data_IF_147348195771
#
_entry.id   IF_147348195771
#
_cell.length_a   1.000
_cell.length_b   1.000
_cell.length_c   1.000
_cell.angle_alpha   90.00
_cell.angle_beta   90.00
_cell.angle_gamma   90.00
#
_symmetry.space_group_name_H-M   'P 1'
#
loop_
_entity.id
_entity.type
_entity.pdbx_description
1 polymer ?
#
# COMPACT_ATOMS: atom_id res chain seq x y z
N UNK A 1 -67.12 -92.23 16.20
CA UNK A 1 -67.81 -90.80 16.29
C UNK A 1 -66.21 -90.19 16.13
N UNK A 2 -65.95 -89.56 15.18
CA UNK A 2 -64.99 -88.78 14.96
C UNK A 2 -64.77 -87.45 14.79
N UNK A 3 -63.61 -86.87 15.60
CA UNK A 3 -63.47 -85.56 15.36
C UNK A 3 -61.94 -85.17 14.94
N UNK A 4 -62.31 -84.60 13.56
CA UNK A 4 -61.30 -84.15 13.11
C UNK A 4 -60.45 -83.05 12.91
N UNK A 5 -59.23 -83.39 13.46
CA UNK A 5 -58.24 -82.52 14.16
C UNK A 5 -57.16 -81.85 12.70
N UNK A 6 -58.01 -81.04 12.25
CA UNK A 6 -57.25 -80.39 10.91
C UNK A 6 -56.48 -79.36 10.64
N UNK A 7 -56.05 -78.60 12.27
CA UNK A 7 -55.87 -77.09 12.37
C UNK A 7 -54.31 -77.26 12.54
N UNK A 8 -53.66 -77.72 12.60
CA UNK A 8 -52.09 -78.31 13.04
C UNK A 8 -51.34 -77.84 11.56
N UNK A 9 -51.43 -78.12 10.43
CA UNK A 9 -51.02 -77.10 9.18
C UNK A 9 -50.78 -75.67 9.30
N UNK A 10 -51.65 -75.32 9.32
CA UNK A 10 -51.98 -73.53 9.01
C UNK A 10 -51.07 -72.77 10.42
N UNK A 11 -50.97 -73.36 11.51
CA UNK A 11 -50.19 -72.72 12.12
C UNK A 11 -48.44 -72.55 12.03
N UNK A 12 -47.99 -74.34 11.88
CA UNK A 12 -46.58 -74.00 11.07
C UNK A 12 -46.47 -73.05 9.72
N UNK A 13 -47.37 -73.18 9.31
CA UNK A 13 -47.15 -72.15 8.22
C UNK A 13 -47.26 -70.72 8.45
N UNK A 14 -48.31 -70.07 9.56
CA UNK A 14 -48.36 -68.81 9.71
C UNK A 14 -46.81 -68.41 10.44
N UNK A 15 -46.63 -68.98 11.50
CA UNK A 15 -45.10 -69.34 12.01
C UNK A 15 -43.69 -69.19 10.76
N UNK A 16 -43.82 -69.46 9.77
CA UNK A 16 -42.86 -69.87 8.79
C UNK A 16 -42.98 -68.59 8.40
N UNK A 17 -44.50 -68.21 7.54
CA UNK A 17 -44.47 -66.83 6.86
C UNK A 17 -44.32 -65.08 7.69
N UNK A 18 -44.06 -65.73 9.27
CA UNK A 18 -43.48 -64.71 10.45
C UNK A 18 -42.11 -64.44 10.40
N UNK A 19 -41.49 -65.56 10.30
CA UNK A 19 -40.14 -65.79 10.77
C UNK A 19 -39.61 -65.07 9.06
N UNK A 20 -40.53 -65.82 8.21
CA UNK A 20 -39.40 -64.92 6.69
C UNK A 20 -39.86 -63.19 6.79
N UNK A 21 -41.06 -62.61 7.68
CA UNK A 21 -41.31 -61.48 6.75
C UNK A 21 -40.37 -60.56 8.30
N UNK A 22 -39.85 -61.61 9.36
CA UNK A 22 -38.60 -60.81 10.14
C UNK A 22 -37.51 -61.02 9.63
N UNK A 23 -37.18 -62.01 9.06
CA UNK A 23 -35.64 -62.11 8.01
C UNK A 23 -35.89 -61.07 7.02
N UNK A 24 -37.03 -61.05 6.34
CA UNK A 24 -36.97 -59.90 5.22
C UNK A 24 -37.02 -58.23 6.19
N UNK A 25 -37.44 -58.35 7.37
CA UNK A 25 -37.29 -56.97 7.64
C UNK A 25 -36.11 -56.52 8.28
N UNK A 26 -35.11 -57.82 8.74
CA UNK A 26 -33.98 -57.40 9.00
C UNK A 26 -33.49 -57.59 8.03
N UNK A 27 -33.09 -58.00 7.04
CA UNK A 27 -32.67 -57.67 5.58
C UNK A 27 -32.85 -56.29 5.13
N UNK A 28 -33.96 -56.06 5.25
CA UNK A 28 -34.63 -55.02 4.46
C UNK A 28 -34.26 -53.50 5.18
N UNK A 29 -34.06 -53.39 6.77
CA UNK A 29 -33.17 -52.77 7.69
C UNK A 29 -31.70 -52.68 7.63
N UNK A 30 -31.41 -53.76 7.22
CA UNK A 30 -29.73 -53.85 7.39
C UNK A 30 -29.42 -53.25 6.15
N UNK A 31 -29.81 -53.08 5.06
CA UNK A 31 -29.59 -52.59 3.32
C UNK A 31 -30.16 -51.26 3.53
N UNK A 32 -30.98 -50.53 4.59
CA UNK A 32 -31.63 -49.07 4.40
C UNK A 32 -30.13 -48.33 4.46
N UNK A 33 -30.19 -47.50 3.28
CA UNK A 33 -29.51 -46.73 3.45
C UNK A 33 -29.98 -45.22 4.10
N UNK A 34 -28.86 -44.54 4.50
CA UNK A 34 -29.36 -43.07 4.91
C UNK A 34 -28.07 -41.93 3.74
N UNK A 35 -29.17 -40.62 3.63
CA UNK A 35 -28.47 -39.84 3.18
C UNK A 35 -27.27 -39.10 4.10
N UNK A 36 -25.98 -38.94 3.46
CA UNK A 36 -24.36 -37.95 3.89
C UNK A 36 -24.39 -37.36 2.89
N UNK A 37 -23.27 -36.63 3.38
CA UNK A 37 -22.21 -35.67 2.26
C UNK A 37 -20.70 -36.38 1.98
N UNK A 38 -20.42 -36.33 1.07
CA UNK A 38 -19.04 -36.99 1.00
C UNK A 38 -18.07 -35.76 0.10
N UNK A 39 -16.98 -34.87 1.28
CA UNK A 39 -16.70 -33.57 0.17
C UNK A 39 -17.37 -32.96 -0.47
N UNK A 40 -18.47 -33.07 -0.09
CA UNK A 40 -19.50 -31.72 0.03
C UNK A 40 -20.14 -32.19 -0.85
N UNK A 41 -20.58 -33.48 -1.39
CA UNK A 41 -21.49 -33.67 -2.17
C UNK A 41 -22.38 -34.69 -1.72
N UNK A 42 -23.61 -34.82 -1.96
CA UNK A 42 -24.54 -35.78 -1.62
C UNK A 42 -24.24 -37.34 -1.40
N UNK A 43 -24.20 -38.26 -0.83
CA UNK A 43 -23.58 -39.67 -1.33
C UNK A 43 -24.68 -40.45 -0.15
N UNK A 44 -24.76 -41.41 -0.27
CA UNK A 44 -25.44 -42.33 0.47
C UNK A 44 -24.89 -43.21 1.06
N UNK A 45 -25.15 -43.90 2.81
CA UNK A 45 -24.40 -44.49 2.95
C UNK A 45 -25.37 -45.58 3.62
N UNK A 46 -25.09 -46.99 3.63
CA UNK A 46 -25.68 -48.12 4.28
C UNK A 46 -25.60 -47.66 5.84
N UNK A 47 -27.03 -48.13 6.19
CA UNK A 47 -27.49 -47.92 8.31
C UNK A 47 -26.14 -48.28 8.83
N UNK A 48 -25.79 -47.70 9.47
CA UNK A 48 -24.07 -48.46 10.27
C UNK A 48 -23.19 -48.70 9.74
N UNK A 49 -22.70 -48.96 8.67
CA UNK A 49 -21.88 -48.58 7.13
C UNK A 49 -20.58 -47.66 8.52
N UNK A 50 -19.49 -47.81 8.30
CA UNK A 50 -18.24 -47.18 8.83
C UNK A 50 -17.83 -46.13 7.32
N UNK A 51 -17.15 -44.83 7.94
CA UNK A 51 -16.55 -43.97 7.27
C UNK A 51 -15.66 -45.18 6.18
N UNK A 52 -14.88 -45.90 6.45
CA UNK A 52 -14.02 -46.50 5.55
C UNK A 52 -15.16 -47.15 4.57
N UNK A 53 -16.53 -48.31 4.83
CA UNK A 53 -17.04 -48.73 3.89
C UNK A 53 -17.72 -47.19 3.12
N UNK A 54 -17.88 -46.29 3.53
CA UNK A 54 -18.49 -45.24 2.82
C UNK A 54 -17.11 -45.09 1.72
N UNK A 55 -15.66 -44.91 2.36
CA UNK A 55 -15.00 -44.64 1.33
C UNK A 55 -14.36 -45.73 -0.07
N UNK A 56 -14.98 -47.15 0.17
CA UNK A 56 -14.86 -47.90 -0.28
C UNK A 56 -16.10 -48.40 -1.21
N UNK A 57 -17.35 -47.81 -1.13
CA UNK A 57 -18.28 -48.06 -1.57
C UNK A 57 -18.27 -46.48 -2.89
N UNK A 58 -17.74 -45.66 -2.58
CA UNK A 58 -17.34 -44.32 -3.18
C UNK A 58 -16.76 -45.00 -3.81
N UNK A 59 -15.37 -45.65 -3.97
CA UNK A 59 -14.24 -46.15 -4.84
C UNK A 59 -12.99 -45.01 -4.54
N UNK A 60 -13.23 -44.45 -3.55
CA UNK A 60 -12.37 -43.24 -3.79
C UNK A 60 -10.70 -44.00 -2.97
N UNK A 61 -9.94 -43.76 -3.47
CA UNK A 61 -8.35 -44.22 -3.02
C UNK A 61 -7.45 -42.99 -2.92
N UNK A 62 -7.78 -42.44 -1.47
CA UNK A 62 -7.02 -41.35 -0.96
C UNK A 62 -5.63 -41.75 -0.46
N UNK A 63 -4.83 -41.09 -0.87
CA UNK A 63 -3.54 -41.21 -0.96
C UNK A 63 -2.51 -40.59 0.11
N UNK A 64 -1.37 -40.93 0.69
CA UNK A 64 -0.79 -40.02 1.26
C UNK A 64 0.22 -39.36 0.60
N UNK A 65 0.82 -38.15 0.86
CA UNK A 65 1.58 -36.90 0.47
C UNK A 65 3.06 -37.93 0.29
N UNK A 66 3.48 -37.17 -0.63
CA UNK A 66 5.15 -38.00 -0.63
C UNK A 66 6.43 -37.27 -0.10
N UNK A 67 7.52 -37.45 0.16
CA UNK A 67 8.74 -36.37 0.58
C UNK A 67 9.10 -36.07 -0.79
N UNK A 68 9.35 -34.95 -0.72
CA UNK A 68 10.17 -34.39 -2.17
C UNK A 68 11.61 -33.87 -1.81
N UNK A 69 12.67 -34.10 -2.37
CA UNK A 69 13.34 -33.13 -2.73
C UNK A 69 13.31 -31.81 -2.92
N UNK A 70 14.20 -30.84 -2.63
CA UNK A 70 14.10 -29.08 -3.25
C UNK A 70 13.91 -29.26 -4.34
N UNK A 71 13.93 -30.08 -5.45
CA UNK A 71 13.93 -30.00 -7.19
C UNK A 71 12.38 -30.75 -7.27
N UNK A 72 11.97 -30.86 -6.45
CA UNK A 72 10.48 -31.85 -6.70
C UNK A 72 10.53 -33.10 -6.65
N UNK A 73 11.69 -33.77 -6.68
CA UNK A 73 12.07 -35.25 -7.25
C UNK A 73 11.42 -36.02 -6.02
N UNK A 74 10.77 -37.34 -6.09
CA UNK A 74 10.51 -37.79 -4.77
C UNK A 74 11.82 -38.74 -4.38
N UNK A 75 11.49 -37.95 -2.91
CA UNK A 75 12.79 -38.62 -1.96
C UNK A 75 12.36 -40.21 -0.91
N UNK A 76 10.87 -39.71 -1.07
CA UNK A 76 10.17 -41.57 -0.57
C UNK A 76 8.69 -41.09 -0.68
N UNK A 77 8.20 -42.18 -1.49
CA UNK A 77 6.96 -42.65 -1.53
C UNK A 77 6.33 -42.33 -0.02
N UNK A 78 5.30 -42.04 -0.19
CA UNK A 78 4.33 -41.96 0.96
C UNK A 78 4.58 -41.05 2.34
N UNK A 79 6.03 -40.57 2.08
CA UNK A 79 6.54 -40.17 3.63
C UNK A 79 5.87 -38.16 3.27
N UNK A 80 5.00 -37.81 2.70
CA UNK A 80 4.64 -36.78 3.00
C UNK A 80 3.61 -36.73 4.14
N UNK A 81 2.38 -35.74 4.26
CA UNK A 81 1.31 -35.69 4.57
C UNK A 81 0.39 -37.34 4.97
N UNK A 82 -0.18 -37.40 6.19
CA UNK A 82 -1.34 -38.31 5.74
C UNK A 82 -2.42 -37.97 5.13
N UNK A 83 -3.25 -39.16 4.85
CA UNK A 83 -4.81 -38.59 4.65
C UNK A 83 -4.92 -38.18 5.64
N UNK A 84 -6.22 -37.36 5.33
CA UNK A 84 -7.10 -36.53 6.35
C UNK A 84 -8.66 -36.73 6.31
N UNK A 85 -8.83 -37.29 6.93
CA UNK A 85 -10.60 -37.64 7.16
C UNK A 85 -11.14 -37.16 8.48
N UNK A 86 -12.11 -36.58 8.27
CA UNK A 86 -13.02 -35.32 9.13
C UNK A 86 -14.47 -36.02 9.07
N UNK A 87 -15.53 -36.14 10.07
CA UNK A 87 -16.39 -36.58 10.13
C UNK A 87 -16.86 -35.36 11.08
N UNK A 88 -17.90 -34.22 10.50
CA UNK A 88 -19.04 -33.31 11.40
C UNK A 88 -17.70 -31.94 11.47
N UNK A 89 -16.63 -31.89 10.75
CA UNK A 89 -15.32 -31.00 11.05
C UNK A 89 -14.36 -31.87 11.80
N UNK A 90 -14.88 -32.86 12.73
CA UNK A 90 -13.94 -33.21 13.34
C UNK A 90 -13.06 -34.45 13.08
N UNK A 91 -11.32 -34.36 13.17
CA UNK A 91 -10.70 -35.35 12.39
C UNK A 91 -10.83 -36.48 13.37
N UNK A 92 -10.96 -37.85 12.33
CA UNK A 92 -10.89 -39.12 12.60
C UNK A 92 -9.56 -39.68 12.47
N UNK A 93 -8.96 -40.61 13.51
CA UNK A 93 -7.90 -41.20 12.85
C UNK A 93 -8.18 -42.75 12.11
N UNK A 94 -7.26 -42.95 11.79
CA UNK A 94 -7.34 -43.75 10.32
C UNK A 94 -7.75 -45.16 11.36
N UNK A 95 -7.53 -45.63 12.66
CA UNK A 95 -7.33 -46.51 13.46
C UNK A 95 -8.77 -46.92 13.96
N UNK A 96 -9.50 -45.80 13.60
CA UNK A 96 -11.00 -45.38 13.97
C UNK A 96 -12.19 -45.86 13.05
N UNK A 97 -11.44 -45.71 11.60
CA UNK A 97 -12.39 -45.41 10.44
C UNK A 97 -13.20 -46.67 10.29
N UNK A 98 -12.81 -47.42 10.76
CA UNK A 98 -13.85 -49.33 10.63
C UNK A 98 -14.93 -48.70 11.99
N UNK A 99 -14.25 -48.53 12.62
CA UNK A 99 -15.35 -48.25 14.10
C UNK A 99 -16.30 -47.23 14.04
N UNK A 100 -16.13 -45.80 13.61
CA UNK A 100 -17.08 -45.25 13.43
C UNK A 100 -18.20 -45.16 12.72
N UNK A 101 -19.35 -45.47 13.10
CA UNK A 101 -20.77 -45.52 12.26
C UNK A 101 -20.90 -44.30 11.92
N UNK A 102 -21.37 -43.97 10.39
CA UNK A 102 -22.36 -42.96 10.19
C UNK A 102 -23.97 -42.49 10.41
N UNK A 103 -24.32 -41.69 10.53
CA UNK A 103 -25.45 -41.34 10.89
C UNK A 103 -26.23 -40.53 9.72
N UNK A 104 -27.62 -40.78 9.77
CA UNK A 104 -27.90 -40.10 8.56
C UNK A 104 -28.16 -38.05 8.60
N UNK A 105 -27.66 -37.58 7.73
CA UNK A 105 -27.13 -36.23 7.63
C UNK A 105 -25.25 -35.92 8.06
N UNK A 106 -24.58 -36.89 8.45
CA UNK A 106 -22.81 -36.98 8.76
C UNK A 106 -22.18 -36.10 7.38
N UNK A 107 -21.32 -35.60 7.94
CA UNK A 107 -20.74 -34.86 7.01
C UNK A 107 -19.23 -35.32 7.00
N UNK A 108 -18.96 -35.97 5.62
CA UNK A 108 -17.67 -36.67 5.60
C UNK A 108 -16.83 -36.41 4.41
N UNK A 109 -15.44 -35.43 5.04
CA UNK A 109 -14.43 -35.13 4.08
C UNK A 109 -13.18 -35.83 4.16
N UNK A 110 -13.15 -36.19 3.11
CA UNK A 110 -11.36 -37.42 2.99
C UNK A 110 -10.70 -36.26 1.97
N UNK A 111 -9.39 -35.90 2.18
CA UNK A 111 -8.56 -35.33 1.12
C UNK A 111 -7.12 -36.21 1.48
N UNK A 112 -6.28 -36.53 -0.02
CA UNK A 112 -5.18 -36.74 -0.01
C UNK A 112 -3.95 -36.16 1.29
N UNK A 113 -3.27 -36.77 1.76
CA UNK A 113 -2.02 -36.39 1.98
C UNK A 113 -1.34 -35.42 0.92
N UNK A 114 -1.00 -34.56 1.49
CA UNK A 114 0.35 -33.17 0.92
C UNK A 114 1.34 -33.54 0.46
N UNK A 115 2.51 -33.64 -0.14
CA UNK A 115 3.50 -33.60 -0.36
C UNK A 115 4.00 -32.56 0.40
N UNK A 116 5.53 -33.16 1.45
CA UNK A 116 6.53 -32.21 2.15
C UNK A 116 7.34 -32.89 1.43
N UNK A 117 8.07 -30.92 1.20
CA UNK A 117 9.96 -31.04 1.23
C UNK A 117 10.72 -31.60 2.36
N UNK A 118 11.72 -32.28 1.92
CA UNK A 118 12.41 -32.49 3.12
C UNK A 118 13.18 -30.98 3.77
N UNK A 119 13.52 -30.78 5.07
CA UNK A 119 14.11 -29.94 5.73
C UNK A 119 15.73 -29.91 4.47
N UNK A 120 15.75 -28.47 4.80
CA UNK A 120 16.44 -27.62 3.56
C UNK A 120 16.81 -26.36 4.44
N UNK A 121 18.00 -25.71 3.75
CA UNK A 121 18.52 -24.66 3.96
C UNK A 121 18.05 -23.66 2.95
N UNK A 122 17.37 -22.42 3.03
CA UNK A 122 17.17 -21.01 2.19
C UNK A 122 18.34 -20.57 2.25
N UNK A 123 18.64 -19.82 0.98
CA UNK A 123 19.19 -19.20 0.61
C UNK A 123 18.33 -17.38 -0.08
N UNK A 124 17.96 -16.75 0.60
CA UNK A 124 17.64 -15.77 0.14
C UNK A 124 18.18 -14.34 -0.65
N UNK A 125 18.10 -14.22 -1.61
CA UNK A 125 18.55 -12.80 -2.18
C UNK A 125 17.33 -11.77 -2.35
N UNK A 126 17.32 -10.75 -1.55
CA UNK A 126 16.30 -9.56 -1.85
C UNK A 126 16.94 -8.84 -3.28
N UNK A 127 15.43 -8.52 -3.67
CA UNK A 127 15.39 -7.92 -4.74
C UNK A 127 14.90 -6.11 -5.05
N UNK A 128 15.53 -5.49 -4.97
CA UNK A 128 15.69 -3.97 -4.41
C UNK A 128 14.77 -3.36 -5.13
N UNK A 129 13.50 -2.97 -5.05
CA UNK A 129 12.64 -1.60 -5.80
C UNK A 129 13.45 -1.14 -7.01
N UNK A 130 12.87 -0.61 -8.10
CA UNK A 130 13.40 0.62 -8.79
C UNK A 130 12.77 1.43 -8.74
N UNK A 131 13.00 3.16 -9.21
CA UNK A 131 12.00 4.31 -9.08
C UNK A 131 11.83 4.70 -10.77
N UNK A 132 10.79 4.94 -10.58
CA UNK A 132 10.09 5.86 -12.04
C UNK A 132 9.45 7.47 -11.08
N UNK A 133 9.87 8.03 -12.30
CA UNK A 133 9.56 9.74 -12.14
C UNK A 133 8.87 9.94 -13.51
N UNK A 134 7.08 9.79 -13.36
CA UNK A 134 6.59 10.30 -14.26
C UNK A 134 5.86 11.41 -14.06
N UNK A 135 5.14 11.97 -15.74
CA UNK A 135 4.51 13.28 -15.60
C UNK A 135 5.58 14.66 -15.40
N UNK A 136 4.63 15.27 -15.66
CA UNK A 136 4.86 16.59 -15.77
C UNK A 136 4.40 17.50 -14.56
N UNK A 137 4.86 18.35 -13.82
CA UNK A 137 3.87 19.39 -13.13
C UNK A 137 4.56 19.81 -11.47
N UNK A 138 3.92 20.89 -11.53
CA UNK A 138 4.99 21.28 -9.91
C UNK A 138 4.38 20.86 -8.72
N UNK A 139 3.87 20.07 -8.80
CA UNK A 139 3.41 18.87 -7.79
C UNK A 139 4.00 18.08 -7.80
N UNK A 140 4.94 16.79 -7.26
CA UNK A 140 5.71 15.83 -7.42
C UNK A 140 5.69 14.87 -5.88
N UNK A 141 5.09 13.94 -5.78
CA UNK A 141 5.18 12.87 -4.74
C UNK A 141 5.30 11.55 -5.08
N UNK A 142 5.29 10.91 -3.68
CA UNK A 142 5.36 9.41 -3.85
C UNK A 142 3.63 8.51 -4.25
N UNK A 143 3.65 8.14 -5.37
CA UNK A 143 2.64 7.45 -5.92
C UNK A 143 2.42 5.95 -5.53
N UNK A 144 3.31 5.71 -5.66
CA UNK A 144 3.70 3.59 -5.05
C UNK A 144 4.66 3.84 -4.41
N UNK A 145 4.76 2.98 -3.54
CA UNK A 145 5.55 2.58 -2.46
C UNK A 145 6.13 1.45 -2.84
N UNK A 146 8.02 1.04 -3.32
CA UNK A 146 8.15 -0.16 -3.44
C UNK A 146 7.91 -0.89 -2.17
N UNK A 147 7.69 -2.63 -2.75
CA UNK A 147 8.40 -3.47 -2.30
C UNK A 147 9.31 -4.31 -2.43
N UNK A 148 10.62 -4.41 -1.61
CA UNK A 148 11.22 -5.90 -2.48
C UNK A 148 10.84 -7.01 -2.65
N UNK A 149 11.31 -7.35 -3.50
CA UNK A 149 10.98 -9.19 -3.90
C UNK A 149 12.00 -9.83 -3.40
N UNK A 150 11.50 -11.12 -3.71
CA UNK A 150 13.07 -12.05 -3.07
C UNK A 150 12.96 -13.08 -3.74
N UNK A 151 14.31 -13.77 -4.63
CA UNK A 151 14.03 -15.21 -4.93
C UNK A 151 14.98 -15.92 -3.73
N UNK A 152 14.97 -17.43 -3.95
CA UNK A 152 15.57 -18.45 -3.25
C UNK A 152 15.72 -19.42 -3.77
N UNK A 153 17.20 -19.66 -3.56
CA UNK A 153 17.96 -20.92 -3.69
C UNK A 153 17.64 -22.20 -2.51
N UNK A 154 17.48 -23.66 -2.62
CA UNK A 154 16.99 -23.90 -1.41
C UNK A 154 17.84 -24.96 -1.93
N UNK A 155 18.44 -25.62 -0.50
CA UNK A 155 19.56 -26.70 -0.19
C UNK A 155 18.98 -28.00 0.29
N UNK A 156 18.46 -28.74 0.12
CA UNK A 156 18.29 -29.86 0.98
C UNK A 156 19.34 -30.63 1.95
N UNK A 157 18.44 -30.60 3.08
CA UNK A 157 19.52 -31.62 3.92
C UNK A 157 19.76 -33.19 3.60
N UNK A 158 18.78 -33.36 3.23
CA UNK A 158 18.91 -34.94 3.34
C UNK A 158 19.31 -35.80 1.68
N UNK A 159 18.52 -34.99 1.09
CA UNK A 159 19.33 -34.99 -0.84
C UNK A 159 21.01 -34.81 -0.90
N UNK A 160 21.06 -33.55 -0.43
CA UNK A 160 22.36 -32.13 -1.02
C UNK A 160 21.82 -31.88 -2.00
N UNK A 161 20.76 -31.75 -2.89
CA UNK A 161 20.53 -31.22 -3.88
C UNK A 161 20.12 -29.58 -3.81
N UNK A 162 20.51 -28.65 -4.94
CA UNK A 162 20.38 -27.48 -4.54
C UNK A 162 19.70 -26.92 -5.92
N UNK A 163 18.13 -26.44 -5.34
CA UNK A 163 17.10 -25.83 -6.23
C UNK A 163 16.78 -24.62 -6.20
N UNK A 164 17.12 -23.93 -7.69
CA UNK A 164 16.59 -22.90 -7.80
C UNK A 164 15.49 -22.52 -8.05
N UNK A 165 14.93 -21.56 -6.67
CA UNK A 165 13.10 -21.64 -6.41
C UNK A 165 12.56 -20.17 -7.26
N UNK A 166 13.39 -19.58 -7.70
CA UNK A 166 13.71 -18.00 -8.80
C UNK A 166 12.80 -17.73 -7.35
N UNK A 167 12.15 -16.71 -8.33
CA UNK A 167 11.22 -15.32 -7.48
C UNK A 167 10.37 -15.65 -6.85
N UNK A 168 9.95 -16.07 -5.66
CA UNK A 168 9.21 -16.31 -4.43
C UNK A 168 8.18 -15.18 -4.20
N UNK A 169 9.14 -13.96 -4.48
CA UNK A 169 8.09 -12.83 -3.82
C UNK A 169 8.54 -11.77 -4.97
N UNK A 170 7.60 -11.32 -5.55
CA UNK A 170 7.74 -9.97 -6.79
C UNK A 170 8.21 -8.84 -6.36
N UNK A 171 8.75 -8.27 -6.82
CA UNK A 171 9.20 -6.51 -6.69
C UNK A 171 7.98 -5.67 -6.92
N UNK A 172 7.75 -5.05 -6.13
CA UNK A 172 6.85 -3.53 -6.35
C UNK A 172 8.02 -2.24 -6.65
N UNK A 173 7.76 -1.84 -7.85
CA UNK A 173 9.00 -0.52 -7.74
C UNK A 173 8.22 0.41 -7.56
N UNK A 174 9.28 1.53 -7.02
CA UNK A 174 8.80 2.91 -6.48
C UNK A 174 8.23 3.72 -7.63
N UNK A 175 7.16 4.09 -7.82
CA UNK A 175 6.58 5.04 -8.74
C UNK A 175 6.25 6.90 -7.78
N UNK A 176 7.04 7.86 -8.37
CA UNK A 176 7.04 9.46 -8.47
C UNK A 176 5.87 9.60 -9.47
N UNK A 177 5.01 10.35 -9.37
CA UNK A 177 4.12 11.19 -10.04
C UNK A 177 4.38 12.89 -10.04
N UNK A 178 4.21 13.62 -10.81
CA UNK A 178 4.58 14.43 -11.60
C UNK A 178 3.37 15.17 -11.89
N UNK A 179 2.37 16.04 -11.45
CA UNK A 179 1.37 16.65 -11.93
C UNK A 179 1.22 18.16 -11.62
N UNK A 180 0.82 19.10 -12.81
CA UNK A 180 -0.01 20.35 -12.35
C UNK A 180 -1.65 20.63 -11.54
N UNK A 181 -1.39 21.11 -10.65
CA UNK A 181 -2.79 20.79 -10.20
C UNK A 181 -3.79 21.84 -11.67
N UNK A 182 -4.85 21.09 -11.88
CA UNK A 182 -6.19 21.32 -12.65
C UNK A 182 -7.62 21.51 -11.85
N UNK A 183 -7.60 22.65 -11.26
CA UNK A 183 -8.76 23.28 -10.47
C UNK A 183 -10.20 22.73 -11.29
N UNK A 184 -10.92 21.35 -10.45
CA UNK A 184 -12.27 21.26 -10.55
C UNK A 184 -13.65 22.82 -11.21
N UNK A 185 -12.97 23.76 -10.99
CA UNK A 185 -13.45 24.86 -10.81
C UNK A 185 -14.25 25.25 -11.80
N UNK A 186 -15.39 25.25 -11.63
CA UNK A 186 -16.91 25.82 -12.79
C UNK A 186 -17.05 27.10 -12.88
N UNK A 187 -15.98 27.62 -13.52
CA UNK A 187 -15.99 28.95 -13.70
C UNK A 187 -15.11 29.78 -12.66
N UNK A 188 -14.25 29.81 -11.31
CA UNK A 188 -13.78 30.03 -11.04
C UNK A 188 -12.30 30.06 -11.32
N UNK A 189 -11.22 30.58 -10.87
CA UNK A 189 -9.86 30.82 -11.35
C UNK A 189 -9.13 30.78 -9.77
N UNK A 190 -8.06 29.97 -9.60
CA UNK A 190 -7.10 29.95 -8.50
C UNK A 190 -6.20 30.07 -8.46
N UNK A 191 -4.93 30.53 -7.72
CA UNK A 191 -4.22 30.94 -8.23
C UNK A 191 -2.87 30.66 -6.49
N UNK A 192 -1.93 30.15 -6.24
CA UNK A 192 -1.22 30.40 -4.83
C UNK A 192 -0.09 31.14 -5.25
N UNK A 193 0.13 32.18 -4.08
CA UNK A 193 1.34 32.43 -3.94
C UNK A 193 2.06 31.71 -2.80
N UNK A 194 3.24 32.10 -3.31
CA UNK A 194 4.21 31.41 -2.28
C UNK A 194 5.53 31.73 -2.39
N UNK A 195 5.95 32.21 -1.35
CA UNK A 195 7.35 32.43 -0.78
C UNK A 195 8.66 31.72 -0.57
N UNK A 196 9.89 31.88 -0.93
CA UNK A 196 10.77 31.09 -0.83
C UNK A 196 12.02 31.84 -0.04
N UNK A 197 12.79 30.75 0.62
CA UNK A 197 14.23 31.10 1.29
C UNK A 197 13.86 32.63 2.56
N UNK A 198 12.35 32.30 3.12
CA UNK A 198 12.60 33.25 4.20
C UNK A 198 12.73 32.67 5.40
N UNK A 199 12.40 33.12 6.52
CA UNK A 199 12.09 33.84 6.88
C UNK A 199 13.30 35.53 6.88
N UNK A 200 12.62 36.77 6.70
CA UNK A 200 13.43 37.73 6.46
C UNK A 200 12.98 38.63 7.50
N UNK A 201 13.80 39.83 7.30
CA UNK A 201 12.91 41.12 7.93
C UNK A 201 12.20 41.43 7.83
N UNK A 202 11.33 41.41 6.73
CA UNK A 202 9.70 41.59 6.06
C UNK A 202 9.27 40.91 5.72
N UNK A 203 9.22 39.62 6.46
CA UNK A 203 8.19 38.43 6.57
C UNK A 203 6.86 38.98 7.16
N UNK A 204 7.06 39.85 8.60
CA UNK A 204 5.92 40.22 9.22
C UNK A 204 5.28 40.90 8.55
N UNK A 205 5.93 41.83 7.12
CA UNK A 205 5.28 42.86 6.60
C UNK A 205 4.11 42.17 5.53
N UNK A 206 4.86 41.13 4.83
CA UNK A 206 4.31 40.64 3.73
C UNK A 206 2.89 39.49 4.80
N UNK A 207 3.39 39.27 5.40
CA UNK A 207 2.15 38.33 6.31
C UNK A 207 1.10 39.40 6.84
N UNK A 208 0.87 40.52 7.44
CA UNK A 208 0.62 41.88 7.20
C UNK A 208 -0.32 42.19 5.67
N UNK A 209 0.13 42.10 4.55
CA UNK A 209 -0.38 42.69 3.45
C UNK A 209 -1.05 41.57 3.05
N UNK A 210 -0.91 40.25 3.14
CA UNK A 210 -1.60 39.37 2.70
C UNK A 210 -2.81 38.97 3.73
N UNK A 211 -3.16 39.17 5.30
CA UNK A 211 -3.98 39.04 6.06
C UNK A 211 -4.93 40.60 5.50
N UNK A 212 -4.35 41.61 5.59
CA UNK A 212 -5.10 42.82 5.05
C UNK A 212 -5.99 42.82 3.60
N UNK A 213 -5.36 42.08 2.70
CA UNK A 213 -6.37 41.41 1.55
C UNK A 213 -6.98 40.18 1.64
N UNK A 214 -6.72 39.21 2.48
CA UNK A 214 -7.54 38.64 2.80
C UNK A 214 -7.33 37.11 1.83
N UNK A 215 -6.23 36.99 1.88
CA UNK A 215 -5.58 35.97 0.66
C UNK A 215 -5.24 34.76 1.07
N UNK A 216 -4.96 33.61 0.88
CA UNK A 216 -4.11 32.53 1.39
C UNK A 216 -2.60 32.62 0.23
N UNK A 217 -1.24 31.87 1.26
CA UNK A 217 -0.42 31.95 0.61
C UNK A 217 0.07 30.71 1.35
N UNK A 218 1.65 30.34 1.08
CA UNK A 218 2.40 29.33 1.30
C UNK A 218 3.70 29.72 1.31
N UNK A 219 4.55 29.87 2.55
CA UNK A 219 6.01 30.09 2.84
C UNK A 219 6.66 28.88 3.01
N UNK A 220 8.17 28.61 2.06
CA UNK A 220 9.07 27.70 1.70
C UNK A 220 10.10 28.04 3.00
N UNK A 221 10.41 28.04 4.23
CA UNK A 221 11.64 28.45 5.00
C UNK A 221 12.92 27.45 4.67
N UNK A 222 13.61 28.79 4.99
CA UNK A 222 15.33 28.17 5.10
C UNK A 222 15.16 28.14 6.88
N UNK A 223 16.06 26.64 6.71
CA UNK A 223 15.96 26.38 8.61
C UNK A 223 16.87 27.44 9.18
N UNK A 224 18.00 27.59 8.79
CA UNK A 224 18.89 29.09 9.20
C UNK A 224 18.02 30.28 9.21
N UNK A 225 17.42 30.63 8.36
CA UNK A 225 16.47 31.71 8.57
C UNK A 225 15.39 31.85 9.84
N UNK A 226 14.87 30.86 9.73
CA UNK A 226 14.11 30.40 10.97
C UNK A 226 14.65 30.73 11.93
N UNK A 227 15.77 30.17 12.41
CA UNK A 227 16.48 30.06 13.84
C UNK A 227 16.55 31.80 14.11
N UNK A 228 17.18 32.22 13.10
CA UNK A 228 17.32 33.76 13.23
C UNK A 228 16.40 34.76 13.13
N UNK A 229 14.78 34.64 12.51
CA UNK A 229 13.58 35.47 13.01
C UNK A 229 12.59 34.21 13.48
N UNK A 230 12.02 33.59 14.43
CA UNK A 230 11.64 32.69 15.07
C UNK A 230 10.53 33.45 15.28
N UNK A 231 9.91 34.65 15.31
CA UNK A 231 8.80 35.01 15.63
C UNK A 231 8.15 35.46 14.48
N UNK A 232 9.05 35.58 13.43
CA UNK A 232 8.62 35.70 12.01
C UNK A 232 7.62 34.37 11.47
N UNK A 233 8.42 33.09 11.94
CA UNK A 233 7.93 31.89 11.64
C UNK A 233 6.12 31.64 12.37
N UNK A 234 6.14 31.91 13.85
CA UNK A 234 5.09 32.20 14.70
C UNK A 234 4.05 33.04 13.74
N UNK A 235 4.50 34.14 13.24
CA UNK A 235 3.13 35.01 12.76
C UNK A 235 3.07 34.58 11.63
N UNK A 236 3.98 33.64 11.10
CA UNK A 236 3.35 32.61 9.75
C UNK A 236 2.31 31.98 10.24
N UNK A 237 2.49 31.34 11.20
CA UNK A 237 1.71 30.41 11.72
C UNK A 237 0.38 31.04 12.38
N UNK A 238 0.64 31.76 13.04
CA UNK A 238 -0.77 32.21 14.06
C UNK A 238 -1.63 32.94 12.33
N UNK A 239 -1.33 33.35 11.44
CA UNK A 239 -2.13 33.72 10.38
C UNK A 239 -2.74 32.84 9.45
N UNK A 240 -2.41 31.44 9.60
CA UNK A 240 -3.02 30.58 9.28
C UNK A 240 -2.76 30.00 7.79
N UNK A 241 -1.80 30.44 7.36
CA UNK A 241 -1.04 30.41 6.20
C UNK A 241 -0.09 28.88 5.92
N UNK A 242 0.69 28.11 5.01
CA UNK A 242 1.21 27.32 4.78
C UNK A 242 2.61 27.61 5.00
N UNK A 243 3.12 26.50 5.61
CA UNK A 243 4.66 26.34 5.85
C UNK A 243 4.82 25.36 5.20
N UNK A 244 5.83 24.77 4.30
CA UNK A 244 6.89 24.08 3.70
C UNK A 244 8.48 24.52 4.43
N UNK A 245 9.36 23.48 4.11
CA UNK A 245 10.98 24.06 3.90
C UNK A 245 11.41 23.91 2.65
N UNK A 246 12.34 25.13 2.94
CA UNK A 246 13.21 25.13 1.60
C UNK A 246 14.39 25.07 2.28
N UNK A 247 14.49 23.36 2.52
CA UNK A 247 15.63 23.17 3.37
C UNK A 247 16.19 23.63 4.64
N UNK A 248 17.53 23.55 4.96
CA UNK A 248 18.19 23.85 5.94
C UNK A 248 18.72 24.93 5.45
N UNK A 249 19.55 25.11 4.26
CA UNK A 249 20.19 25.94 3.61
C UNK A 249 19.87 26.27 2.55
N UNK A 250 20.17 27.51 1.59
CA UNK A 250 20.00 27.29 -0.10
C UNK A 250 21.30 26.72 -0.65
N UNK A 251 21.00 25.35 -0.60
CA UNK A 251 21.61 24.67 -1.29
C UNK A 251 21.33 23.63 -2.12
N UNK A 252 21.72 23.61 -3.56
CA UNK A 252 21.41 22.91 -4.39
C UNK A 252 21.47 20.98 -4.43
N UNK A 253 20.22 20.85 -3.82
CA UNK A 253 20.19 19.43 -3.53
C UNK A 253 21.00 18.15 -4.69
N UNK A 254 20.68 18.83 -5.54
CA UNK A 254 21.13 17.65 -7.03
C UNK A 254 22.74 17.53 -6.84
N UNK A 255 23.54 18.01 -5.97
CA UNK A 255 24.94 18.03 -5.59
C UNK A 255 25.12 16.92 -4.14
N UNK A 256 23.81 16.82 -4.02
CA UNK A 256 24.39 16.47 -2.53
C UNK A 256 23.83 14.62 -2.40
N UNK A 257 24.30 13.89 -1.84
CA UNK A 257 23.99 12.84 -1.94
C UNK A 257 24.10 11.99 -0.27
N UNK A 258 23.22 10.91 -0.03
CA UNK A 258 23.35 9.99 1.53
C UNK A 258 23.09 11.15 2.95
N UNK A 259 23.58 11.07 3.75
CA UNK A 259 23.50 11.50 4.69
C UNK A 259 24.01 13.33 4.65
N UNK A 260 24.47 14.14 3.57
CA UNK A 260 24.25 15.52 3.45
C UNK A 260 22.99 15.82 3.18
N UNK A 261 22.11 14.83 1.78
CA UNK A 261 20.99 15.44 1.38
C UNK A 261 19.83 15.54 2.44
N UNK A 262 19.81 14.00 3.35
CA UNK A 262 19.37 13.82 4.10
C UNK A 262 19.18 14.83 5.72
N UNK A 263 20.21 15.28 5.61
CA UNK A 263 20.76 16.38 6.95
C UNK A 263 19.75 17.46 6.55
N UNK A 264 19.94 18.27 5.18
CA UNK A 264 19.28 19.32 4.72
C UNK A 264 18.05 19.62 4.95
N UNK A 265 17.54 18.28 4.63
CA UNK A 265 16.08 18.40 4.64
C UNK A 265 15.70 18.12 5.75
N UNK A 266 15.90 16.94 7.01
CA UNK A 266 15.69 17.20 8.23
C UNK A 266 16.26 18.36 8.88
N UNK A 267 17.29 18.54 8.69
CA UNK A 267 17.21 19.89 9.78
C UNK A 267 15.99 21.07 9.63
N UNK A 268 16.03 21.09 8.12
CA UNK A 268 14.89 22.32 7.59
C UNK A 268 13.16 21.63 8.30
N UNK A 269 13.10 20.92 8.41
CA UNK A 269 11.90 20.46 8.50
C UNK A 269 12.13 20.53 10.82
N UNK A 270 12.83 20.14 10.83
CA UNK A 270 13.24 20.36 12.10
C UNK A 270 13.56 22.11 12.96
N UNK A 271 14.07 22.56 11.91
CA UNK A 271 13.63 23.90 12.18
C UNK A 271 12.48 24.80 12.69
N UNK A 272 11.50 24.45 11.45
CA UNK A 272 10.20 25.12 11.11
C UNK A 272 9.38 24.30 12.47
N UNK A 273 9.16 23.01 12.62
CA UNK A 273 8.74 22.48 13.65
C UNK A 273 8.82 23.31 15.29
N UNK A 274 10.39 23.12 15.32
CA UNK A 274 10.57 23.57 16.90
C UNK A 274 10.24 25.45 16.67
N UNK A 275 9.93 25.77 15.69
CA UNK A 275 9.89 27.13 15.95
C UNK A 275 7.80 27.78 15.33
N UNK A 276 7.45 26.84 14.84
CA UNK A 276 6.07 26.75 14.83
C UNK A 276 5.17 26.13 15.30
N UNK A 277 5.42 25.26 16.11
CA UNK A 277 4.87 23.96 16.76
C UNK A 277 4.02 23.59 16.14
N UNK A 278 4.30 23.24 14.69
CA UNK A 278 3.69 22.63 13.14
C UNK A 278 4.07 21.80 12.69
N UNK A 279 4.02 20.31 11.85
CA UNK A 279 5.44 20.13 11.70
C UNK A 279 4.29 19.54 10.07
N UNK A 280 5.48 19.89 9.10
CA UNK A 280 5.38 19.88 7.74
C UNK A 280 6.33 18.39 7.12
N UNK A 281 6.02 18.36 5.83
CA UNK A 281 7.15 17.11 4.93
C UNK A 281 6.90 17.89 3.33
N UNK A 282 6.67 19.13 3.25
CA UNK A 282 6.00 20.11 2.27
C UNK A 282 7.72 20.43 1.89
N UNK A 283 8.09 20.13 0.74
CA UNK A 283 9.74 20.74 0.55
C UNK A 283 9.48 21.64 -0.77
N UNK A 284 10.37 22.02 -0.39
CA UNK A 284 10.41 23.25 -2.26
C UNK A 284 11.89 22.95 -2.21
N UNK A 285 12.85 22.47 -3.20
CA UNK A 285 13.90 22.32 -2.99
C UNK A 285 14.64 23.65 -3.86
N UNK A 286 15.62 24.14 -3.05
CA UNK A 286 16.30 25.59 -3.90
C UNK A 286 16.68 25.00 -5.49
N UNK A 287 16.60 26.31 -5.90
CA UNK A 287 16.59 25.67 -7.85
C UNK A 287 15.36 25.20 -8.44
N UNK A 288 14.61 24.18 -7.87
CA UNK A 288 13.84 23.83 -8.06
C UNK A 288 14.13 22.15 -8.96
N UNK A 289 15.08 21.97 -8.10
CA UNK A 289 16.20 20.78 -8.70
C UNK A 289 16.09 19.68 -7.26
N UNK A 290 15.32 18.84 -7.80
CA UNK A 290 15.56 17.30 -7.21
C UNK A 290 15.54 15.80 -7.78
N UNK A 291 16.08 15.43 -8.05
CA UNK A 291 16.59 14.39 -9.28
C UNK A 291 16.25 13.46 -8.84
N UNK A 292 15.85 12.46 -9.41
CA UNK A 292 15.83 10.99 -9.25
C UNK A 292 16.47 10.10 -8.19
N UNK A 293 17.99 10.72 -8.15
CA UNK A 293 19.00 9.89 -7.23
C UNK A 293 18.40 10.51 -5.79
N UNK A 294 18.35 12.14 -5.73
CA UNK A 294 17.16 12.82 -4.68
C UNK A 294 16.10 12.02 -3.88
N UNK A 295 15.43 11.55 -4.48
CA UNK A 295 13.80 10.89 -4.58
C UNK A 295 14.32 9.58 -3.58
N UNK A 296 15.23 8.50 -4.74
CA UNK A 296 15.86 7.70 -4.09
C UNK A 296 16.42 7.35 -2.85
N UNK A 297 16.88 8.47 -2.52
CA UNK A 297 17.74 8.35 -1.25
C UNK A 297 16.72 9.11 -0.04
N UNK A 298 16.04 10.14 0.09
CA UNK A 298 14.85 11.00 0.43
C UNK A 298 13.76 10.93 0.63
N UNK A 299 12.59 9.91 -0.60
CA UNK A 299 11.66 10.00 -0.43
C UNK A 299 10.69 9.67 0.61
N UNK A 300 11.56 8.81 1.61
CA UNK A 300 10.77 8.91 3.51
C UNK A 300 10.76 9.99 3.93
N UNK A 301 11.49 11.26 3.61
CA UNK A 301 11.54 12.09 4.02
C UNK A 301 10.57 13.26 4.05
N UNK A 302 10.08 13.05 2.55
CA UNK A 302 9.28 14.32 1.79
C UNK A 302 8.01 13.28 1.79
N UNK A 303 7.01 14.47 2.19
CA UNK A 303 5.10 13.92 1.52
C UNK A 303 5.00 14.65 -0.04
N UNK A 304 5.92 16.04 -0.33
CA UNK A 304 5.23 16.60 -1.25
C UNK A 304 6.70 17.33 -1.55
N UNK A 305 7.19 17.71 -2.64
CA UNK A 305 7.83 17.85 -3.43
C UNK A 305 7.33 19.32 -4.36
N UNK A 306 7.64 20.52 -3.82
CA UNK A 306 6.84 21.73 -4.80
C UNK A 306 7.73 22.61 -5.60
N UNK A 307 7.76 22.35 -7.08
CA UNK A 307 8.21 23.76 -7.57
C UNK A 307 7.42 24.61 -7.98
N UNK A 308 7.06 25.89 -9.18
CA UNK A 308 6.31 26.29 -9.46
C UNK A 308 5.85 26.60 -10.97
N UNK A 309 5.36 27.13 -11.65
CA UNK A 309 4.67 27.30 -12.84
C UNK A 309 5.62 28.67 -13.14
N UNK A 310 5.58 29.60 -12.05
CA UNK A 310 5.60 30.54 -12.73
C UNK A 310 6.43 31.74 -11.57
N UNK A 311 8.01 31.98 -12.11
CA UNK A 311 8.90 32.38 -11.58
C UNK A 311 8.63 34.35 -11.49
N UNK A 312 8.61 34.72 -10.19
CA UNK A 312 8.24 36.63 -10.78
C UNK A 312 9.22 37.38 -11.23
N UNK A 313 10.39 36.38 -11.09
CA UNK A 313 11.73 37.61 -11.55
C UNK A 313 12.28 38.29 -10.49
N UNK A 314 11.65 38.56 -9.04
CA UNK A 314 11.21 39.36 -8.13
C UNK A 314 13.24 39.41 -7.56
N UNK A 315 13.86 37.62 -7.31
CA UNK A 315 15.10 38.21 -7.53
C UNK A 315 16.38 38.91 -8.24
N UNK A 316 15.78 38.98 -8.94
CA UNK A 316 16.89 39.92 -10.12
C UNK A 316 16.74 41.72 -9.86
N UNK A 317 15.90 41.67 -9.11
CA UNK A 317 15.42 43.78 -8.31
C UNK A 317 15.08 44.22 -9.85
N UNK A 318 14.12 43.94 -10.25
CA UNK A 318 13.65 44.31 -11.74
C UNK A 318 12.76 45.60 -11.59
N UNK A 319 12.27 46.16 -9.97
CA UNK A 319 11.29 46.97 -9.61
C UNK A 319 9.86 45.98 -9.57
N UNK A 320 9.40 46.93 -8.32
CA UNK A 320 7.90 46.22 -7.99
C UNK A 320 6.98 46.15 -9.48
N UNK A 321 6.65 46.78 -9.96
CA UNK A 321 6.01 47.27 -10.94
C UNK A 321 6.32 45.97 -12.15
N UNK A 322 7.42 46.04 -12.36
CA UNK A 322 7.99 44.55 -13.26
C UNK A 322 7.50 43.59 -12.86
N UNK A 323 7.93 43.23 -11.35
CA UNK A 323 7.62 41.77 -11.07
C UNK A 323 5.76 41.63 -11.02
N UNK A 324 4.95 42.66 -10.63
CA UNK A 324 3.50 42.35 -11.00
C UNK A 324 2.94 42.29 -12.24
N UNK A 325 3.57 42.79 -13.59
CA UNK A 325 3.41 42.38 -14.71
C UNK A 325 3.70 41.14 -14.98
N UNK A 326 5.01 40.67 -14.58
CA UNK A 326 5.46 39.25 -15.09
C UNK A 326 4.47 38.21 -14.22
N UNK A 327 4.50 38.64 -13.50
CA UNK A 327 3.07 37.51 -12.53
C UNK A 327 1.62 38.06 -13.03
N UNK A 328 1.28 38.63 -13.35
CA UNK A 328 -0.21 39.09 -13.77
C UNK A 328 -0.51 38.39 -15.36
N UNK A 329 0.62 38.88 -16.12
CA UNK A 329 0.75 38.50 -17.52
C UNK A 329 0.70 36.97 -17.79
N UNK A 330 1.84 36.19 -17.18
CA UNK A 330 1.86 34.92 -17.02
C UNK A 330 0.35 34.11 -16.47
N UNK A 331 -0.03 34.40 -15.63
CA UNK A 331 -1.00 33.38 -14.83
C UNK A 331 -2.25 32.89 -15.21
N UNK A 332 -2.10 31.97 -15.36
CA UNK A 332 -3.08 30.81 -15.34
C UNK A 332 -4.11 29.93 -14.18
N UNK A 333 -5.21 29.31 -14.31
CA UNK A 333 -5.77 28.98 -13.61
C UNK A 333 -4.89 27.63 -13.27
N UNK A 334 -4.62 27.50 -11.59
CA UNK A 334 -4.07 26.29 -11.18
C UNK A 334 -2.48 26.26 -10.57
N UNK A 335 -2.40 27.35 -11.18
CA UNK A 335 -0.68 28.01 -11.17
C UNK A 335 -0.26 28.27 -10.10
N UNK A 336 0.68 28.09 -9.55
CA UNK A 336 1.90 28.40 -8.20
C UNK A 336 3.17 28.69 -8.58
N UNK A 337 2.78 30.72 -8.24
CA UNK A 337 4.04 31.74 -8.29
C UNK A 337 5.02 31.92 -7.29
N UNK A 338 6.20 31.81 -7.52
CA UNK A 338 7.72 32.25 -7.06
C UNK A 338 7.58 33.67 -6.96
N UNK A 339 7.81 33.79 -5.35
CA UNK A 339 8.09 35.19 -5.13
C UNK A 339 9.30 34.97 -4.40
N UNK A 340 10.05 35.63 -3.56
CA UNK A 340 11.29 35.55 -2.62
C UNK A 340 10.65 36.46 -1.17
N UNK A 341 11.45 35.90 0.08
CA UNK A 341 11.66 36.91 1.38
C UNK A 341 13.01 36.56 1.58
N UNK A 342 13.96 36.74 1.20
CA UNK A 342 15.68 36.81 1.57
C UNK A 342 15.36 38.12 1.88
N UNK A 343 16.74 38.42 2.79
CA UNK A 343 17.34 39.45 3.24
C UNK A 343 17.26 40.59 1.60
N UNK A 344 17.59 40.03 0.51
CA UNK A 344 18.35 40.78 -0.67
C UNK A 344 17.23 41.47 -1.00
N UNK A 345 16.03 40.53 -1.55
CA UNK A 345 14.95 40.88 -2.42
C UNK A 345 13.17 41.54 -1.49
N UNK A 346 13.08 41.06 -0.54
CA UNK A 346 12.24 40.86 0.52
C UNK A 346 11.10 42.53 0.32
N UNK A 347 12.75 43.50 0.31
CA UNK A 347 11.59 44.64 0.62
C UNK A 347 10.91 45.21 -1.31
N UNK A 348 11.63 44.34 -2.03
CA UNK A 348 11.17 44.88 -3.38
C UNK A 348 9.26 43.82 -3.52
N UNK A 349 9.64 42.96 -3.14
CA UNK A 349 8.56 42.03 -2.78
C UNK A 349 7.17 42.63 -1.94
N UNK A 350 7.77 42.91 -1.26
CA UNK A 350 6.57 43.53 -0.31
C UNK A 350 6.22 44.88 -1.08
N UNK A 351 6.45 45.74 -1.87
CA UNK A 351 6.32 46.46 -2.53
C UNK A 351 5.39 46.14 -4.00
N UNK A 352 5.58 45.22 -4.68
CA UNK A 352 5.17 44.11 -5.62
C UNK A 352 3.86 43.42 -5.01
N UNK A 353 3.72 43.06 -4.02
CA UNK A 353 2.89 42.12 -3.34
C UNK A 353 1.30 42.58 -3.68
N UNK A 354 0.96 43.77 -3.64
CA UNK A 354 -0.18 44.78 -3.22
C UNK A 354 -1.05 44.74 -4.61
N UNK A 355 0.31 45.42 -5.69
CA UNK A 355 -0.09 45.00 -6.96
C UNK A 355 -0.33 43.94 -7.80
N UNK A 356 0.44 42.59 -7.42
CA UNK A 356 0.14 41.32 -7.67
C UNK A 356 -1.19 41.15 -6.97
N UNK A 357 -1.71 41.40 -6.09
CA UNK A 357 -2.88 40.61 -5.44
C UNK A 357 -3.49 41.51 -5.56
N UNK A 358 -4.06 42.96 -5.95
CA UNK A 358 -5.13 43.85 -6.74
C UNK A 358 -5.59 43.33 -8.33
N UNK A 359 -4.33 43.47 -8.73
CA UNK A 359 -4.77 42.88 -10.38
C UNK A 359 -4.93 41.16 -10.81
N UNK A 360 -4.88 40.33 -9.63
CA UNK A 360 -5.20 38.82 -9.80
C UNK A 360 -6.72 39.05 -9.71
N UNK A 361 -7.10 39.96 -8.09
CA UNK A 361 -8.79 39.93 -8.04
C UNK A 361 -9.22 40.46 -9.01
N UNK A 362 -8.51 41.26 -9.54
CA UNK A 362 -9.45 42.07 -10.84
C UNK A 362 -9.78 41.36 -12.08
N UNK A 363 -8.38 40.45 -12.16
CA UNK A 363 -9.18 39.95 -13.05
C UNK A 363 -9.96 38.09 -12.63
N UNK A 364 -10.41 38.27 -11.33
CA UNK A 364 -11.09 37.28 -11.01
C UNK A 364 -10.14 35.87 -10.53
N UNK A 365 -9.22 36.06 -9.85
CA UNK A 365 -8.63 35.17 -9.54
C UNK A 365 -8.51 34.83 -7.72
N UNK A 366 -9.09 34.05 -7.40
CA UNK A 366 -9.14 33.84 -6.35
C UNK A 366 -7.86 33.03 -5.89
N UNK A 367 -7.04 33.77 -5.10
CA UNK A 367 -5.64 33.60 -3.94
C UNK A 367 -5.53 32.88 -2.99
N UNK A 368 -5.17 31.69 -3.13
CA UNK A 368 -5.36 30.53 -2.19
C UNK A 368 -3.50 29.98 -1.58
N UNK A 369 -3.57 29.70 -0.20
CA UNK A 369 -2.84 28.34 -0.09
C UNK A 369 -2.36 27.37 -0.57
N UNK A 370 -1.32 26.90 -1.15
CA UNK A 370 -1.00 25.55 -1.40
C UNK A 370 -1.88 24.44 -1.23
N UNK A 371 -1.83 24.27 -0.01
CA UNK A 371 -3.03 22.97 0.52
C UNK A 371 -4.67 23.46 -0.21
N UNK A 372 -5.12 24.46 0.21
CA UNK A 372 -6.30 24.86 -0.59
C UNK A 372 -6.18 24.73 -1.74
N UNK A 373 -5.26 25.57 -3.17
CA UNK A 373 -5.48 25.62 -4.13
C UNK A 373 -5.19 23.60 -4.42
N UNK A 374 -4.64 23.02 -4.16
CA UNK A 374 -4.52 21.31 -3.79
C UNK A 374 -5.72 20.71 -4.13
N UNK A 375 -6.87 21.26 -2.85
CA UNK A 375 -8.32 20.76 -2.54
C UNK A 375 -9.23 21.14 -4.15
N UNK A 376 -8.88 22.04 -4.31
CA UNK A 376 -9.31 22.43 -6.30
C UNK A 376 -9.14 21.43 -7.01
N UNK A 377 -8.63 20.49 -7.02
CA UNK A 377 -8.29 19.00 -8.18
C UNK A 377 -8.70 18.20 -7.10
N UNK A 378 -9.64 17.63 -7.16
CA UNK A 378 -10.13 16.52 -6.28
C UNK A 378 -9.18 15.01 -6.72
N UNK A 379 -9.00 14.53 -7.81
CA UNK A 379 -7.96 13.78 -7.94
C UNK A 379 -6.68 14.28 -7.33
N UNK A 380 -6.38 15.05 -7.22
CA UNK A 380 -5.09 15.69 -6.76
C UNK A 380 -5.19 15.21 -5.37
N UNK A 381 -5.76 15.83 -4.39
CA UNK A 381 -6.28 16.06 -3.28
C UNK A 381 -6.31 14.66 -2.63
N UNK A 382 -7.43 13.60 -3.60
CA UNK A 382 -7.60 12.20 -2.81
C UNK A 382 -6.27 11.36 -2.81
N UNK A 383 -4.99 11.61 -3.86
CA UNK A 383 -4.06 10.97 -3.99
C UNK A 383 -2.91 11.27 -3.31
N UNK A 384 -2.91 12.94 -2.51
CA UNK A 384 -2.10 13.65 -1.89
C UNK A 384 -2.69 13.45 0.18
N UNK A 385 -2.65 12.36 0.38
CA UNK A 385 -3.23 12.46 1.44
C UNK A 385 -2.77 12.38 2.72
N UNK A 386 -1.37 13.67 3.09
CA UNK A 386 -0.82 14.75 3.92
C UNK A 386 0.18 15.23 3.03
N UNK A 387 -0.02 16.67 3.72
CA UNK A 387 1.00 17.52 3.41
C UNK A 387 2.48 17.51 4.44
N UNK A 388 1.74 17.51 5.66
CA UNK A 388 2.55 17.30 7.04
C UNK A 388 3.29 16.05 7.61
N UNK A 389 2.82 15.00 6.88
CA UNK A 389 3.63 13.73 7.46
C UNK A 389 4.07 13.30 6.26
N UNK A 390 5.00 11.92 5.97
CA UNK A 390 5.40 10.86 5.72
C UNK A 390 4.42 9.47 5.55
N UNK A 391 3.53 8.99 5.13
CA UNK A 391 2.81 7.78 5.13
C UNK A 391 3.66 6.52 4.21
N UNK A 392 4.73 5.96 4.81
CA UNK A 392 5.82 5.02 4.19
C UNK A 392 5.08 3.92 4.82
N UNK A 393 4.68 2.78 4.13
CA UNK A 393 4.44 1.43 4.61
C UNK A 393 5.50 1.02 5.62
N UNK A 394 4.98 -0.33 6.16
CA UNK A 394 6.06 -0.90 6.82
C UNK A 394 7.12 -1.70 5.99
N UNK A 395 6.66 -2.31 5.05
CA UNK A 395 6.98 -3.23 4.56
C UNK A 395 7.50 -2.84 3.07
N UNK A 396 7.11 -1.39 3.34
CA UNK A 396 8.21 -0.64 1.62
C UNK A 396 9.80 -0.56 2.30
N UNK A 397 10.40 -0.13 0.99
CA UNK A 397 11.68 -0.29 1.12
C UNK A 397 12.50 0.96 0.15
N UNK A 398 13.42 1.83 0.29
CA UNK A 398 13.87 3.25 -0.36
C UNK A 398 14.33 1.89 -1.77
N UNK A 399 14.26 2.66 -3.00
CA UNK A 399 14.79 2.11 -3.88
C UNK A 399 16.21 2.13 -4.43
N UNK A 400 16.49 1.08 -5.04
CA UNK A 400 18.31 1.15 -5.40
C UNK A 400 18.16 1.90 -6.88
N UNK A 401 19.24 2.90 -7.02
CA UNK A 401 19.04 3.82 -8.42
C UNK A 401 20.88 2.26 -9.18
N UNK A 402 20.35 1.67 -10.09
CA UNK A 402 21.31 0.73 -10.57
C UNK A 402 22.53 2.26 -10.68
N UNK A 403 23.84 1.89 -10.43
CA UNK A 403 24.68 2.40 -10.75
C UNK A 403 25.22 2.47 -12.14
N UNK A 404 25.13 3.53 -12.40
CA UNK A 404 25.07 3.75 -14.32
C UNK A 404 25.66 3.01 -14.17
N UNK A 405 25.80 1.85 -15.00
CA UNK A 405 27.11 1.07 -15.81
C UNK A 405 27.83 1.88 -16.74
N UNK A 406 29.37 1.33 -15.93
CA UNK A 406 29.77 2.91 -16.89
C UNK A 406 30.00 1.91 -18.13
N UNK A 407 30.01 2.73 -18.85
CA UNK A 407 29.66 2.13 -20.54
C UNK A 407 31.36 1.51 -20.98
N UNK A 408 30.89 0.03 -20.86
CA UNK A 408 31.86 -0.75 -21.17
C UNK A 408 32.43 -0.41 -23.01
N UNK A 409 33.44 0.21 -23.20
CA UNK A 409 33.52 0.44 -24.71
C UNK A 409 33.75 -1.14 -25.14
#
# INVERSE_FOLDING_TARGET
MGTNNSRKPYAFIAVGCAFLFFVASIIWYANREVDVTLNGADAKARINSSIEQLIEDQQLEPAPGNLLAVDDSVLKKEGGERVSVKLNGKRVSANDLEQTKLQPGDKVEVDNGRDLYEEHDVQATEIAPALTVEGRGAIKYVKTWGVPGRSEVWVGKQSGITADKGVVQEVVNCEVACRSVSPDAKGKKYVALTFDEGPSENTQQIVKILQEKGVGATFFLSGDMVKKYPDAVKAIAQAGFDIGSNTYRDTDLSTLTGDGLRSQISRGFDAISKASDTSTALLRPPYGSFTQENWAQAMDLVSVVVTWNIDSGDWTLPGAQAVADTVVGSVSNGNIVLLTDNASTSAQTVEALPLIIDQLQAAGYELLSLSDLIKTDEDLAEELKSLTKVNMPKDAALPQIAADGGDSE
#
